data_IF_961931476287
#
_entry.id   IF_961931476287
#
_cell.length_a   1.000
_cell.length_b   1.000
_cell.length_c   1.000
_cell.angle_alpha   90.00
_cell.angle_beta   90.00
_cell.angle_gamma   90.00
#
_symmetry.space_group_name_H-M   'P 1'
#
loop_
_entity.id
_entity.type
_entity.pdbx_description
1 polymer ?
#
# COMPACT_ATOMS: atom_id res chain seq x y z
N UNK A 1 -1.12 -9.12 -21.72
CA UNK A 1 -2.01 -8.53 -20.75
C UNK A 1 -1.63 -7.95 -19.80
N UNK A 2 -0.57 -7.18 -19.00
CA UNK A 2 0.10 -7.76 -17.95
C UNK A 2 -0.78 -6.10 -17.05
N UNK A 3 -1.80 -6.44 -17.00
CA UNK A 3 -2.28 -4.98 -15.73
C UNK A 3 -1.77 -5.93 -14.77
N UNK A 4 -0.86 -5.02 -14.12
CA UNK A 4 0.38 -5.09 -12.93
C UNK A 4 -1.28 -4.71 -11.72
N UNK A 5 -1.05 -5.88 -10.94
CA UNK A 5 -2.71 -5.73 -10.11
C UNK A 5 -2.44 -4.67 -9.23
N UNK A 6 -2.51 -3.56 -8.97
CA UNK A 6 -2.37 -2.58 -7.72
C UNK A 6 -3.13 -3.91 -6.76
N UNK A 7 -2.40 -3.65 -5.48
CA UNK A 7 -2.42 -4.52 -4.13
C UNK A 7 -3.72 -4.15 -3.45
N UNK A 8 -4.65 -5.18 -3.75
CA UNK A 8 -5.68 -5.75 -2.97
C UNK A 8 -5.72 -5.43 -1.15
N UNK A 9 -6.83 -5.16 -0.07
CA UNK A 9 -7.42 -5.44 0.90
C UNK A 9 -6.29 -6.30 1.32
N UNK A 10 -6.81 -7.25 0.81
CA UNK A 10 -6.13 -8.67 1.36
C UNK A 10 -4.85 -9.19 1.12
N UNK A 11 -3.95 -8.76 0.28
CA UNK A 11 -2.82 -8.27 -0.48
C UNK A 11 -1.94 -7.58 1.31
N UNK A 12 -2.17 -6.40 1.05
CA UNK A 12 -1.57 -5.77 1.98
C UNK A 12 -1.81 -6.37 3.31
N UNK A 13 -2.80 -6.67 3.80
CA UNK A 13 -3.06 -7.45 5.32
C UNK A 13 -2.04 -8.66 5.20
N UNK A 14 -1.98 -9.34 4.32
CA UNK A 14 -1.23 -10.73 4.06
C UNK A 14 0.11 -9.87 3.67
N UNK A 15 0.51 -8.69 3.30
CA UNK A 15 2.01 -8.29 3.63
C UNK A 15 2.17 -7.53 4.84
N UNK A 16 1.65 -7.03 6.02
CA UNK A 16 1.63 -6.19 6.51
C UNK A 16 1.54 -7.58 8.30
N UNK A 17 0.77 -8.27 8.06
CA UNK A 17 0.77 -9.24 9.39
C UNK A 17 1.83 -9.76 9.81
N UNK A 18 2.18 -10.33 9.06
CA UNK A 18 3.67 -11.25 9.25
C UNK A 18 4.82 -10.19 9.90
N UNK A 19 5.00 -8.40 9.38
CA UNK A 19 5.38 -7.31 10.25
C UNK A 19 5.41 -7.01 11.24
N UNK A 20 3.86 -7.15 11.72
CA UNK A 20 3.53 -7.34 13.09
C UNK A 20 3.38 -8.13 14.10
N UNK A 21 3.53 -9.50 13.42
CA UNK A 21 3.94 -10.74 14.56
C UNK A 21 1.78 -10.59 14.63
N UNK A 22 0.98 -10.47 14.34
CA UNK A 22 -0.38 -10.39 13.56
C UNK A 22 -1.05 -11.28 12.42
N UNK A 23 -2.26 -11.53 12.91
CA UNK A 23 -2.99 -12.57 11.70
C UNK A 23 -3.71 -11.25 11.18
N UNK A 24 -3.45 -11.41 9.19
CA UNK A 24 -4.14 -10.30 8.54
C UNK A 24 -5.55 -9.90 9.05
N UNK A 25 -6.52 -11.09 9.69
CA UNK A 25 -7.60 -10.44 9.93
C UNK A 25 -8.03 -9.56 11.61
N UNK A 26 -6.75 -9.66 11.82
CA UNK A 26 -6.86 -9.04 13.24
C UNK A 26 -6.69 -7.25 13.47
N UNK A 27 -6.27 -7.13 11.85
CA UNK A 27 -5.73 -6.01 11.52
C UNK A 27 -6.72 -5.19 10.88
N UNK A 28 -7.66 -4.19 11.36
CA UNK A 28 -8.20 -3.46 10.89
C UNK A 28 -8.08 -2.64 9.85
N UNK A 29 -8.68 -2.21 8.91
CA UNK A 29 -8.45 -0.96 8.02
C UNK A 29 -8.62 0.21 8.43
N UNK A 30 -9.03 0.72 9.01
CA UNK A 30 -8.48 1.78 9.72
C UNK A 30 -7.82 2.14 10.80
N UNK A 31 -7.15 0.99 11.52
CA UNK A 31 -6.21 0.63 12.36
C UNK A 31 -4.56 1.68 11.90
N UNK A 32 -4.29 2.47 12.85
CA UNK A 32 -3.09 2.87 12.59
C UNK A 32 -1.77 1.91 12.87
N UNK A 33 -1.15 1.38 11.47
CA UNK A 33 0.19 0.61 11.69
C UNK A 33 1.19 0.78 12.09
N UNK A 34 1.47 1.81 12.33
CA UNK A 34 2.26 2.69 13.24
C UNK A 34 2.66 1.97 14.55
N UNK A 35 1.53 2.53 14.67
CA UNK A 35 0.70 2.19 16.13
C UNK A 35 0.77 0.86 16.65
N UNK A 36 0.27 -0.18 15.61
CA UNK A 36 0.62 -1.50 15.81
C UNK A 36 2.09 -2.15 15.74
N UNK A 37 2.70 -1.31 15.56
CA UNK A 37 4.40 -1.53 15.30
C UNK A 37 4.95 -1.87 14.61
N UNK A 38 4.55 -1.41 13.09
CA UNK A 38 4.85 -1.01 12.03
C UNK A 38 6.00 -0.33 11.64
N UNK A 39 7.22 -0.34 11.42
CA UNK A 39 8.12 0.66 11.73
C UNK A 39 8.72 1.64 10.38
N UNK A 40 9.12 2.25 10.26
CA UNK A 40 9.28 2.93 8.76
C UNK A 40 10.20 2.24 8.01
N UNK A 41 11.06 1.80 8.64
CA UNK A 41 12.17 1.16 7.60
C UNK A 41 11.25 -0.47 6.72
N UNK A 42 10.61 -0.94 7.51
CA UNK A 42 9.25 -1.72 6.87
C UNK A 42 8.38 -1.25 5.59
N UNK A 43 8.12 0.26 6.20
CA UNK A 43 7.30 0.61 4.83
C UNK A 43 7.99 1.54 4.11
N UNK A 44 9.28 1.46 4.16
CA UNK A 44 10.23 1.79 2.95
C UNK A 44 10.59 0.68 2.21
N UNK A 45 10.60 -0.15 2.50
CA UNK A 45 11.04 -1.43 2.39
C UNK A 45 9.70 -2.15 1.39
N UNK A 46 8.70 -1.90 2.07
CA UNK A 46 7.31 -2.08 0.63
C UNK A 46 7.20 -1.24 -0.56
N UNK A 47 7.43 0.24 -0.20
CA UNK A 47 7.67 1.19 -0.86
C UNK A 47 8.58 0.81 -2.36
N UNK A 48 9.66 0.36 -1.54
CA UNK A 48 11.01 0.08 -2.78
C UNK A 48 10.26 -1.32 -3.73
N UNK A 49 9.68 -2.28 -3.10
CA UNK A 49 9.04 -3.25 -3.80
C UNK A 49 7.79 -2.96 -4.49
N UNK A 50 7.18 -2.14 -4.18
CA UNK A 50 6.21 -1.81 -5.32
C UNK A 50 6.56 -1.13 -6.44
N UNK A 51 7.49 0.04 -6.03
CA UNK A 51 8.35 0.67 -7.62
C UNK A 51 8.75 -0.33 -8.46
N UNK A 52 9.60 -1.38 -7.91
CA UNK A 52 9.78 -2.17 -8.67
C UNK A 52 9.36 -2.78 -9.26
N UNK A 53 7.77 -2.83 -9.13
CA UNK A 53 6.18 -3.54 -9.91
C UNK A 53 5.80 -2.06 -10.61
N UNK A 54 6.85 -1.07 -10.96
CA UNK A 54 6.01 0.07 -11.40
C UNK A 54 4.66 0.54 -10.96
N UNK A 55 4.67 0.56 -9.75
CA UNK A 55 3.78 1.54 -9.07
C UNK A 55 4.29 2.50 -8.40
N UNK A 56 3.75 3.87 -8.66
CA UNK A 56 4.83 5.40 -8.37
C UNK A 56 4.21 5.24 -6.85
N UNK A 57 4.00 4.22 -5.95
CA UNK A 57 3.42 4.55 -4.30
C UNK A 57 4.66 5.78 -3.49
N UNK A 58 4.13 6.34 -3.12
CA UNK A 58 4.97 7.82 -2.24
C UNK A 58 5.19 6.81 -0.75
N UNK A 59 5.71 7.46 -0.20
CA UNK A 59 6.31 6.92 1.01
C UNK A 59 5.98 8.13 1.70
N UNK A 60 5.74 9.33 1.98
CA UNK A 60 4.97 10.41 2.59
C UNK A 60 3.57 10.51 2.29
N UNK A 61 2.89 9.70 1.68
CA UNK A 61 1.53 9.53 1.64
C UNK A 61 1.21 8.16 2.30
N UNK A 62 2.32 7.11 2.44
CA UNK A 62 1.74 5.83 3.28
C UNK A 62 1.92 6.30 4.89
N UNK A 63 2.72 7.27 4.96
CA UNK A 63 3.36 7.72 6.89
C UNK A 63 2.04 8.81 6.96
N UNK A 64 1.86 9.83 6.26
CA UNK A 64 0.96 10.45 6.52
C UNK A 64 -0.82 9.99 6.48
N UNK A 65 -1.34 8.72 6.05
CA UNK A 65 -2.05 7.94 6.36
C UNK A 65 -1.69 6.29 6.57
N UNK A 66 -0.91 5.82 7.36
CA UNK A 66 -0.37 4.90 7.96
C UNK A 66 -2.04 3.69 8.34
N UNK A 67 -2.37 3.53 7.68
CA UNK A 67 -3.79 2.82 7.55
C UNK A 67 -4.00 1.51 6.33
N UNK A 68 -4.31 1.06 6.28
CA UNK A 68 -4.56 -0.03 5.27
C UNK A 68 -5.50 1.00 4.01
N UNK A 69 -6.57 1.74 4.53
CA UNK A 69 -7.71 1.82 4.04
C UNK A 69 -7.23 3.15 3.28
N UNK A 70 -5.89 3.80 3.90
CA UNK A 70 -5.42 4.97 3.16
C UNK A 70 -4.30 4.45 2.52
N UNK A 71 -3.47 3.99 2.37
CA UNK A 71 -2.80 2.92 1.37
C UNK A 71 -3.77 2.39 0.34
N UNK A 72 -4.75 2.17 0.55
CA UNK A 72 -5.46 1.43 -0.93
C UNK A 72 -6.01 2.56 -1.81
N UNK A 73 -6.47 3.60 -0.74
CA UNK A 73 -6.78 5.02 -1.48
C UNK A 73 -6.05 5.42 -2.58
N UNK A 74 -4.61 5.48 -1.62
CA UNK A 74 -3.75 5.81 -2.56
C UNK A 74 -3.16 5.08 -4.28
N UNK A 75 -3.23 3.87 -4.00
CA UNK A 75 -2.94 2.74 -4.71
C UNK A 75 -4.32 3.20 -6.21
N UNK A 76 -5.48 3.25 -5.31
CA UNK A 76 -6.43 3.36 -6.06
C UNK A 76 -6.66 4.94 -7.07
N UNK A 77 -5.78 5.77 -6.53
CA UNK A 77 -5.70 7.32 -7.12
C UNK A 77 -4.28 7.05 -7.66
N UNK A 78 -3.76 6.51 -8.21
CA UNK A 78 -2.49 6.10 -9.12
C UNK A 78 -2.68 5.56 -9.95
N UNK A 79 -4.00 4.26 -9.88
CA UNK A 79 -4.20 3.31 -11.04
C UNK A 79 -5.07 4.11 -11.94
N UNK A 80 -5.81 5.01 -10.92
CA UNK A 80 -6.46 6.03 -11.88
C UNK A 80 -5.74 7.02 -12.71
N UNK A 81 -5.14 7.42 -11.93
CA UNK A 81 -3.76 8.59 -12.76
C UNK A 81 -3.01 7.79 -13.90
N UNK A 82 -2.85 6.42 -14.27
CA UNK A 82 -2.01 6.29 -15.16
C UNK A 82 -2.77 5.51 -16.47
N UNK A 83 -4.38 6.09 -16.10
CA UNK A 83 -5.72 6.13 -17.21
C UNK A 83 -5.14 7.80 -17.64
N UNK A 84 -4.27 7.92 -18.59
CA UNK A 84 -4.67 9.37 -19.19
C UNK A 84 -4.35 8.92 -20.52
N UNK A 85 -5.51 8.65 -21.39
CA UNK A 85 -5.24 8.29 -22.77
C UNK A 85 -5.15 9.48 -23.39
N UNK A 86 -4.02 9.64 -24.68
CA UNK A 86 -3.19 10.34 -25.25
C UNK A 86 -4.14 11.72 -25.82
N UNK A 87 -3.68 12.76 -25.15
CA UNK A 87 -4.18 13.83 -25.75
C UNK A 87 -3.72 14.24 -27.22
N UNK A 88 -4.59 14.30 -28.07
CA UNK A 88 -4.37 14.42 -29.08
C UNK A 88 -3.83 15.35 -30.34
#
# INVERSE_FOLDING_TARGET
MDITPTPTELDLRATVAPLLGLEPEAIEPDANLVVLGLSSLEIMRLVSRWRKNKIPVQFDELVAAPTLNGWLAHFASIASASTEPGVA
#
